data_IF_202582625653
#
_entry.id   IF_202582625653
#
_cell.length_a   1.000
_cell.length_b   1.000
_cell.length_c   1.000
_cell.angle_alpha   90.00
_cell.angle_beta   90.00
_cell.angle_gamma   90.00
#
_symmetry.space_group_name_H-M   'P 1'
#
loop_
_entity.id
_entity.type
_entity.pdbx_description
1 polymer ?
#
# COMPACT_ATOMS: atom_id res chain seq x y z
N UNK A 1 -41.97 -30.73 -28.27
CA UNK A 1 -42.25 -31.42 -27.25
C UNK A 1 -41.97 -32.01 -26.23
N UNK A 2 -42.49 -31.61 -25.22
CA UNK A 2 -43.65 -31.99 -24.59
C UNK A 2 -43.53 -30.68 -23.01
N UNK A 3 -45.27 -30.37 -22.29
CA UNK A 3 -45.03 -29.95 -21.14
C UNK A 3 -46.13 -30.96 -20.39
N UNK A 4 -45.89 -30.63 -19.31
CA UNK A 4 -46.68 -31.48 -17.90
C UNK A 4 -45.49 -31.46 -16.53
N UNK A 5 -45.90 -30.43 -16.00
CA UNK A 5 -47.14 -30.59 -14.36
C UNK A 5 -46.93 -31.60 -13.42
N UNK A 6 -47.19 -31.18 -12.56
CA UNK A 6 -47.36 -32.06 -11.17
C UNK A 6 -46.54 -31.27 -9.61
N UNK A 7 -46.82 -30.57 -8.68
CA UNK A 7 -48.20 -30.30 -7.98
C UNK A 7 -48.29 -31.46 -6.71
N UNK A 8 -48.16 -31.15 -5.47
CA UNK A 8 -47.70 -31.88 -4.36
C UNK A 8 -47.59 -31.00 -3.22
N UNK A 9 -48.47 -30.36 -2.12
CA UNK A 9 -49.57 -30.65 -1.66
C UNK A 9 -49.31 -30.64 0.15
N UNK A 10 -49.06 -29.76 0.61
CA UNK A 10 -49.74 -29.53 2.44
C UNK A 10 -49.70 -27.88 2.91
N UNK A 11 -51.52 -28.52 3.36
CA UNK A 11 -52.10 -26.98 4.21
C UNK A 11 -52.49 -27.92 5.32
N UNK A 12 -52.41 -27.35 6.56
CA UNK A 12 -52.92 -27.21 7.36
C UNK A 12 -52.60 -26.19 8.81
N UNK A 13 -53.87 -25.23 9.11
CA UNK A 13 -53.53 -24.15 9.96
C UNK A 13 -53.24 -25.22 11.66
N UNK A 14 -52.63 -24.04 12.36
CA UNK A 14 -53.68 -24.13 13.37
C UNK A 14 -53.32 -22.65 13.91
N UNK A 15 -54.18 -21.46 14.55
CA UNK A 15 -54.12 -20.44 14.90
C UNK A 15 -54.09 -20.31 16.25
N UNK A 16 -53.76 -19.15 17.11
CA UNK A 16 -54.38 -18.50 18.42
C UNK A 16 -53.20 -17.58 18.02
N UNK A 17 -53.70 -15.82 18.19
CA UNK A 17 -54.36 -14.64 18.37
C UNK A 17 -54.07 -14.55 20.42
N UNK A 18 -53.67 -13.46 20.65
CA UNK A 18 -54.49 -11.92 20.48
C UNK A 18 -53.20 -10.90 20.97
N UNK A 19 -53.18 -10.12 20.37
CA UNK A 19 -53.43 -8.72 20.76
C UNK A 19 -53.15 -8.17 22.09
N UNK A 20 -53.53 -7.06 22.74
CA UNK A 20 -53.58 -5.67 22.47
C UNK A 20 -52.38 -4.79 23.26
N UNK A 21 -52.08 -3.56 23.49
CA UNK A 21 -52.48 -2.60 22.90
C UNK A 21 -51.39 -1.58 23.45
N UNK A 22 -51.30 -0.15 22.85
CA UNK A 22 -51.17 1.04 22.97
C UNK A 22 -51.70 2.04 23.71
N UNK A 23 -51.00 2.83 24.37
CA UNK A 23 -51.05 4.14 24.49
C UNK A 23 -51.51 4.36 26.02
N UNK A 24 -51.61 5.83 26.42
CA UNK A 24 -51.17 7.08 26.33
C UNK A 24 -50.37 8.30 27.21
N UNK A 25 -49.66 9.19 26.45
CA UNK A 25 -49.22 10.44 26.65
C UNK A 25 -49.91 11.21 27.48
N UNK A 26 -49.55 12.08 28.72
CA UNK A 26 -50.47 13.20 29.42
C UNK A 26 -49.60 13.59 30.47
N UNK A 27 -49.51 15.07 30.81
CA UNK A 27 -48.67 15.99 30.54
C UNK A 27 -48.71 16.81 32.35
N UNK A 28 -47.51 17.45 32.88
CA UNK A 28 -47.64 18.11 34.28
C UNK A 28 -47.35 18.11 35.45
N UNK A 29 -46.68 18.46 36.23
CA UNK A 29 -46.51 20.28 36.36
C UNK A 29 -45.53 20.29 37.52
N UNK A 30 -44.67 21.00 37.46
CA UNK A 30 -43.77 21.78 38.70
C UNK A 30 -44.51 22.23 40.53
N UNK A 31 -44.02 22.30 40.92
CA UNK A 31 -43.49 23.55 42.05
C UNK A 31 -42.21 23.68 42.67
N UNK A 32 -41.73 24.90 42.09
CA UNK A 32 -41.23 25.57 43.15
C UNK A 32 -40.48 25.68 44.55
N UNK A 33 -38.65 26.21 44.74
CA UNK A 33 -38.30 26.49 46.07
C UNK A 33 -38.33 25.80 46.87
N UNK A 34 -36.95 25.96 48.13
CA UNK A 34 -36.42 27.10 48.57
C UNK A 34 -34.69 26.97 48.95
N UNK A 35 -34.02 27.26 48.84
CA UNK A 35 -32.70 28.48 49.30
C UNK A 35 -32.08 27.85 50.25
N UNK A 36 -30.70 27.47 50.59
CA UNK A 36 -29.62 27.64 51.37
C UNK A 36 -28.54 27.30 51.81
N UNK A 37 -27.26 28.03 52.02
CA UNK A 37 -26.22 27.87 52.88
C UNK A 37 -25.56 27.59 52.64
N UNK A 38 -24.27 28.01 52.04
CA UNK A 38 -22.87 27.23 52.60
C UNK A 38 -22.55 27.34 53.81
N UNK A 39 -21.21 26.47 54.20
CA UNK A 39 -20.31 27.05 54.89
C UNK A 39 -19.20 26.46 54.46
N UNK A 40 -17.81 26.91 54.04
CA UNK A 40 -16.66 26.80 54.26
C UNK A 40 -15.83 25.24 54.75
N UNK A 41 -14.77 25.29 53.98
CA UNK A 41 -13.70 24.27 54.24
C UNK A 41 -13.01 23.77 56.02
N UNK A 42 -12.43 22.78 56.01
CA UNK A 42 -10.92 23.01 55.89
C UNK A 42 -10.39 21.81 54.87
N UNK A 43 -8.93 22.28 54.61
CA UNK A 43 -7.81 21.57 53.59
C UNK A 43 -7.33 20.48 54.55
N UNK A 44 -6.88 19.50 54.55
CA UNK A 44 -6.19 18.33 54.96
C UNK A 44 -5.44 17.84 52.95
N UNK A 45 -3.75 18.38 53.46
CA UNK A 45 -3.50 17.59 52.58
C UNK A 45 -2.75 16.52 52.30
N UNK A 46 -3.09 15.54 51.40
CA UNK A 46 -2.46 14.55 50.73
C UNK A 46 -1.92 14.09 49.61
N UNK A 47 -0.22 14.89 49.52
CA UNK A 47 0.23 14.45 48.10
C UNK A 47 0.61 13.09 48.09
N UNK A 48 -0.44 12.58 47.10
CA UNK A 48 0.17 11.22 46.06
C UNK A 48 0.50 10.91 45.15
N UNK A 49 1.97 11.16 44.60
CA UNK A 49 2.74 11.13 44.01
C UNK A 49 2.16 10.57 42.85
N UNK A 50 2.03 11.09 41.42
CA UNK A 50 1.92 10.74 40.39
C UNK A 50 3.04 9.68 39.81
N UNK A 51 2.97 8.24 39.39
CA UNK A 51 3.63 7.45 38.44
C UNK A 51 4.09 8.07 37.40
N UNK A 52 5.09 9.01 37.15
CA UNK A 52 5.56 9.10 35.86
C UNK A 52 5.82 7.92 35.17
N UNK A 53 5.31 7.60 34.44
CA UNK A 53 4.97 6.82 33.24
C UNK A 53 5.79 7.80 32.05
N UNK A 54 7.39 7.46 31.69
CA UNK A 54 7.89 8.05 30.15
C UNK A 54 7.23 7.68 29.38
N UNK A 55 6.15 8.76 29.23
CA UNK A 55 5.34 8.58 27.38
C UNK A 55 7.20 9.23 26.60
N UNK A 56 6.56 7.85 25.92
CA UNK A 56 8.59 8.10 24.61
C UNK A 56 7.89 8.85 23.78
N UNK A 57 8.82 10.00 23.29
CA UNK A 57 8.40 10.95 22.47
C UNK A 57 7.98 10.35 21.27
N UNK A 58 6.52 9.83 21.00
CA UNK A 58 5.85 9.34 19.38
C UNK A 58 6.05 10.84 18.23
N UNK A 59 6.99 10.32 17.47
CA UNK A 59 6.92 11.70 16.36
C UNK A 59 5.78 12.22 16.04
N UNK A 60 5.52 13.41 16.91
CA UNK A 60 3.95 13.98 16.04
C UNK A 60 4.70 14.17 14.64
N UNK A 61 3.91 13.13 13.60
CA UNK A 61 3.21 13.11 12.46
C UNK A 61 2.43 14.13 11.88
N UNK A 62 2.14 14.80 11.61
CA UNK A 62 1.39 16.35 11.06
C UNK A 62 0.33 15.44 10.29
N UNK A 63 -0.95 15.86 11.26
CA UNK A 63 -2.30 14.84 10.71
C UNK A 63 -2.57 15.21 9.07
N UNK A 64 -2.67 13.92 8.76
CA UNK A 64 -3.10 13.54 6.97
C UNK A 64 -2.09 13.99 5.91
N UNK A 65 -0.95 13.63 6.57
CA UNK A 65 0.37 13.49 5.83
C UNK A 65 0.29 12.22 4.90
N UNK A 66 -0.09 10.93 5.33
CA UNK A 66 0.12 9.80 4.32
C UNK A 66 -1.12 10.15 3.38
N UNK A 67 -2.48 11.07 3.87
CA UNK A 67 -3.30 10.73 2.65
C UNK A 67 -2.99 12.15 1.98
N UNK A 68 -2.26 13.22 1.72
CA UNK A 68 -1.94 14.30 0.94
C UNK A 68 -1.12 14.20 -0.38
N UNK A 69 -1.16 14.41 -1.29
CA UNK A 69 0.09 14.41 -2.15
C UNK A 69 -0.39 13.48 -3.48
N UNK A 70 -1.25 12.76 -2.60
CA UNK A 70 -1.53 11.16 -3.70
C UNK A 70 -3.11 11.07 -4.15
N UNK A 71 -2.46 10.96 -5.72
CA UNK A 71 -3.76 10.63 -6.39
C UNK A 71 -4.80 9.34 -5.97
N UNK A 72 -5.86 9.11 -5.06
CA UNK A 72 -6.70 8.32 -4.91
C UNK A 72 -7.25 7.64 -6.13
N UNK A 73 -7.20 6.60 -6.48
CA UNK A 73 -8.30 6.18 -7.37
C UNK A 73 -9.20 5.39 -6.90
N UNK A 74 -10.01 5.37 -7.03
CA UNK A 74 -11.86 4.33 -6.04
C UNK A 74 -12.01 3.30 -7.28
N UNK A 75 -11.43 1.96 -6.22
CA UNK A 75 -11.09 0.88 -6.69
C UNK A 75 -12.88 -0.14 -6.19
N UNK A 76 -13.42 0.37 -4.97
CA UNK A 76 -14.90 0.00 -4.89
C UNK A 76 -15.13 0.30 -3.43
N UNK A 77 -16.57 0.00 -3.91
CA UNK A 77 -17.28 0.42 -2.23
C UNK A 77 -18.09 -0.92 -1.71
N UNK A 78 -17.31 -1.41 -0.53
CA UNK A 78 -17.83 -2.36 -0.17
C UNK A 78 -19.35 -2.28 1.34
N UNK A 79 -20.73 -2.31 1.42
CA UNK A 79 -21.33 -1.98 1.90
C UNK A 79 -22.18 -3.22 2.50
N UNK A 80 -23.20 -3.43 3.37
CA UNK A 80 -24.03 -4.21 3.55
C UNK A 80 -24.44 -4.98 2.60
N UNK A 81 -24.70 -4.32 1.13
CA UNK A 81 -25.74 -4.94 0.46
C UNK A 81 -24.27 -5.67 -0.41
N UNK A 82 -23.32 -5.41 -0.76
CA UNK A 82 -22.37 -6.12 -1.17
C UNK A 82 -20.57 -5.12 -1.39
N UNK A 83 -20.18 -5.88 -2.25
CA UNK A 83 -19.01 -5.33 -3.37
C UNK A 83 -19.62 -4.39 -4.42
N UNK A 84 -19.78 -3.04 -4.88
CA UNK A 84 -19.39 -2.53 -6.22
C UNK A 84 -18.35 -2.20 -6.10
N UNK A 85 -17.64 -2.42 -7.39
CA UNK A 85 -16.44 -2.19 -7.53
C UNK A 85 -16.33 -1.10 -8.89
N UNK A 86 -15.20 -0.56 -8.97
CA UNK A 86 -15.38 0.55 -10.11
C UNK A 86 -14.91 0.14 -11.57
N UNK A 87 -16.54 0.89 -12.65
CA UNK A 87 -15.87 0.47 -14.34
C UNK A 87 -14.53 0.61 -14.44
N UNK A 88 -14.26 1.97 -14.32
CA UNK A 88 -13.52 2.40 -14.03
C UNK A 88 -12.07 3.07 -13.01
N UNK A 89 -11.46 2.86 -12.31
CA UNK A 89 -11.02 3.46 -10.96
C UNK A 89 -10.04 4.55 -12.10
N UNK A 90 -9.77 4.87 -13.21
CA UNK A 90 -8.48 5.97 -13.34
C UNK A 90 -9.84 7.19 -13.44
N UNK A 91 -10.92 6.90 -13.67
CA UNK A 91 -12.19 7.94 -14.26
C UNK A 91 -12.81 8.44 -12.51
N UNK A 92 -12.42 7.62 -11.83
CA UNK A 92 -12.64 8.30 -10.09
C UNK A 92 -11.51 8.62 -9.20
N UNK A 93 -11.19 9.67 -8.90
CA UNK A 93 -9.66 10.08 -8.20
C UNK A 93 -10.31 11.14 -7.44
N UNK A 94 -9.17 11.15 -6.23
CA UNK A 94 -9.22 12.37 -5.31
C UNK A 94 -7.64 12.28 -4.96
N UNK A 95 -7.40 13.48 -4.58
CA UNK A 95 -6.12 14.37 -4.79
C UNK A 95 -6.85 14.95 -3.35
N UNK A 96 -6.18 14.74 -2.01
CA UNK A 96 -6.03 15.58 -1.07
C UNK A 96 -4.85 16.42 -0.51
N UNK A 97 -4.98 18.11 -0.98
CA UNK A 97 -3.95 19.14 -0.97
C UNK A 97 -3.61 19.50 0.69
N UNK A 98 -2.20 19.85 0.78
CA UNK A 98 -1.92 20.34 2.40
C UNK A 98 -2.69 21.70 2.85
N UNK A 99 -3.39 22.41 2.19
CA UNK A 99 -4.46 23.48 2.18
C UNK A 99 -5.53 23.21 2.58
N UNK A 100 -6.13 21.63 3.22
CA UNK A 100 -7.37 21.35 3.60
C UNK A 100 -8.22 21.51 2.20
N UNK A 101 -7.98 21.56 0.85
CA UNK A 101 -8.90 21.35 -0.06
C UNK A 101 -8.64 19.89 -0.54
N UNK A 102 -9.30 19.21 -1.71
CA UNK A 102 -9.11 18.28 -2.15
C UNK A 102 -9.98 18.53 -3.83
N UNK A 103 -8.94 17.76 -4.50
CA UNK A 103 -9.18 17.78 -6.20
C UNK A 103 -10.30 16.56 -6.27
N UNK A 104 -11.53 16.61 -6.74
CA UNK A 104 -12.56 15.39 -7.04
C UNK A 104 -12.72 15.19 -8.91
N UNK A 105 -12.28 14.02 -8.73
CA UNK A 105 -12.90 13.82 -10.64
C UNK A 105 -13.42 12.72 -10.32
N UNK A 106 -14.74 12.93 -10.81
CA UNK A 106 -15.66 11.73 -10.54
C UNK A 106 -16.67 11.65 -12.31
N UNK A 107 -15.80 11.04 -12.66
CA UNK A 107 -15.88 10.47 -13.69
C UNK A 107 -15.65 11.83 -15.04
N UNK A 108 -16.69 12.22 -15.98
CA UNK A 108 -16.37 13.21 -17.01
C UNK A 108 -16.66 14.40 -15.77
N UNK A 109 -16.76 14.96 -14.49
CA UNK A 109 -17.18 15.95 -13.49
C UNK A 109 -16.10 15.79 -12.74
N UNK A 110 -15.75 17.46 -12.11
CA UNK A 110 -14.82 17.36 -11.57
C UNK A 110 -15.51 18.03 -10.42
N UNK A 111 -15.38 18.29 -9.33
CA UNK A 111 -15.50 19.19 -8.28
C UNK A 111 -14.23 19.02 -7.05
N UNK A 112 -14.49 20.65 -6.15
CA UNK A 112 -13.51 21.00 -5.35
C UNK A 112 -13.81 20.68 -4.35
N UNK A 113 -13.26 20.43 -3.27
CA UNK A 113 -14.11 19.87 -1.87
C UNK A 113 -12.99 20.63 -0.59
N UNK A 114 -13.54 20.59 0.64
CA UNK A 114 -12.82 21.09 1.10
C UNK A 114 -12.99 19.62 2.17
N UNK A 115 -11.50 19.64 3.14
CA UNK A 115 -11.60 18.42 3.75
C UNK A 115 -10.83 18.69 5.16
N UNK A 116 -11.35 18.26 6.29
CA UNK A 116 -10.87 17.91 7.55
C UNK A 116 -10.03 16.78 7.57
N UNK A 117 -9.04 16.61 8.36
CA UNK A 117 -8.52 15.46 9.51
C UNK A 117 -7.26 15.60 10.92
N UNK A 118 -7.94 15.08 11.64
CA UNK A 118 -6.82 14.86 12.83
C UNK A 118 -6.02 13.55 12.92
N UNK A 119 -5.85 12.26 11.09
CA UNK A 119 -4.67 11.84 11.36
C UNK A 119 -5.62 10.37 11.50
N UNK A 120 -7.16 10.72 11.91
CA UNK A 120 -8.07 9.46 11.99
C UNK A 120 -9.18 9.77 11.47
N UNK A 121 -9.91 10.88 11.63
CA UNK A 121 -10.87 11.38 11.48
C UNK A 121 -10.81 11.98 10.07
N UNK A 122 -11.74 11.80 9.05
CA UNK A 122 -12.16 12.37 8.30
C UNK A 122 -13.42 13.06 7.54
N UNK A 123 -13.45 13.95 7.40
CA UNK A 123 -14.55 14.95 6.83
C UNK A 123 -14.82 15.63 5.50
N UNK A 124 -14.97 15.14 4.70
CA UNK A 124 -15.08 15.98 3.05
C UNK A 124 -16.72 16.72 2.89
N UNK A 125 -16.20 18.08 2.70
CA UNK A 125 -17.34 18.99 2.36
C UNK A 125 -17.27 18.95 0.72
N UNK A 126 -18.15 18.74 -0.24
CA UNK A 126 -18.09 18.85 -1.81
C UNK A 126 -18.29 19.96 -1.89
N UNK A 127 -17.81 20.64 -2.93
CA UNK A 127 -18.14 22.00 -3.49
C UNK A 127 -19.36 22.20 -4.67
N UNK A 128 -19.46 23.30 -5.65
CA UNK A 128 -20.06 23.01 -6.81
C UNK A 128 -19.21 21.93 -7.85
N UNK A 129 -19.97 20.76 -8.45
CA UNK A 129 -19.97 20.12 -9.46
C UNK A 129 -19.63 20.94 -10.91
N UNK A 130 -18.69 20.55 -11.68
CA UNK A 130 -19.05 20.62 -13.26
C UNK A 130 -20.65 19.74 -13.29
N UNK A 131 -21.33 20.60 -13.98
CA UNK A 131 -22.43 19.75 -14.68
C UNK A 131 -23.10 19.33 -15.82
N UNK A 132 -21.76 18.68 -16.32
CA UNK A 132 -21.43 18.11 -17.29
C UNK A 132 -22.38 16.76 -17.25
N UNK A 133 -23.36 16.55 -18.73
CA UNK A 133 -23.65 14.90 -18.94
C UNK A 133 -22.41 14.22 -19.26
N UNK A 134 -22.42 12.66 -17.96
CA UNK A 134 -21.33 11.69 -18.25
C UNK A 134 -22.24 10.57 -19.15
N UNK A 135 -21.06 9.88 -19.39
CA UNK A 135 -21.59 8.26 -19.95
C UNK A 135 -22.20 8.03 -19.20
N UNK A 136 -23.50 6.80 -19.93
CA UNK A 136 -24.47 6.29 -18.97
C UNK A 136 -24.13 5.46 -17.99
N UNK A 137 -22.51 4.64 -18.55
CA UNK A 137 -22.08 4.02 -17.33
C UNK A 137 -21.76 4.61 -16.32
N UNK A 138 -21.56 6.09 -16.06
CA UNK A 138 -21.28 6.78 -14.90
C UNK A 138 -21.56 6.26 -13.28
N UNK A 139 -20.62 6.37 -12.72
CA UNK A 139 -21.29 6.17 -11.33
C UNK A 139 -20.59 6.97 -10.35
N UNK A 140 -20.73 8.56 -11.17
CA UNK A 140 -20.16 9.81 -10.38
C UNK A 140 -21.28 10.26 -9.35
N UNK A 141 -22.56 9.84 -9.33
CA UNK A 141 -23.29 10.11 -8.55
C UNK A 141 -23.31 9.03 -6.98
N UNK A 142 -22.94 7.54 -7.64
CA UNK A 142 -22.72 6.85 -5.90
C UNK A 142 -21.08 6.85 -5.52
N UNK A 143 -20.18 8.07 -5.85
CA UNK A 143 -18.94 8.48 -5.81
C UNK A 143 -18.65 9.16 -4.99
N UNK A 144 -19.65 10.20 -5.48
CA UNK A 144 -19.38 11.43 -4.70
C UNK A 144 -20.40 11.36 -3.26
N UNK A 145 -21.32 11.06 -3.40
CA UNK A 145 -22.44 10.51 -2.34
C UNK A 145 -21.76 10.20 -1.17
N UNK A 146 -20.78 8.55 -1.76
CA UNK A 146 -19.95 8.13 -0.55
C UNK A 146 -19.26 8.98 -0.04
N UNK A 147 -18.26 9.49 -0.52
CA UNK A 147 -17.18 10.58 -0.17
C UNK A 147 -17.98 11.70 0.71
N UNK A 148 -19.35 12.29 0.21
CA UNK A 148 -19.43 13.30 1.51
C UNK A 148 -19.98 12.76 2.28
N UNK A 149 -20.44 11.57 2.53
CA UNK A 149 -20.47 10.39 3.52
C UNK A 149 -18.97 9.92 4.33
N UNK A 150 -17.97 10.39 4.25
CA UNK A 150 -16.61 9.80 5.20
C UNK A 150 -16.71 10.48 7.06
N UNK A 151 -16.23 9.63 7.42
CA UNK A 151 -16.10 9.57 8.77
C UNK A 151 -14.32 9.40 9.21
N UNK A 152 -14.11 8.20 8.62
CA UNK A 152 -12.62 7.76 9.20
C UNK A 152 -12.12 7.39 7.92
N UNK A 153 -10.57 7.53 8.22
CA UNK A 153 -9.81 6.77 6.91
C UNK A 153 -8.70 6.09 7.52
N UNK A 154 -7.92 5.33 6.78
CA UNK A 154 -6.71 4.34 6.98
C UNK A 154 -6.02 4.58 6.00
N UNK A 155 -4.90 4.79 5.81
CA UNK A 155 -3.79 4.48 4.52
C UNK A 155 -3.24 3.28 5.24
N UNK A 156 -2.88 1.84 4.62
CA UNK A 156 -2.17 0.78 4.79
C UNK A 156 -1.59 0.36 3.38
N UNK A 157 -0.44 -0.02 3.31
CA UNK A 157 -0.03 -0.31 2.47
C UNK A 157 -0.24 0.09 0.50
N UNK A 158 -0.21 1.17 0.91
CA UNK A 158 -0.42 1.89 -0.32
C UNK A 158 -1.56 2.20 -1.08
N UNK A 159 -2.64 1.50 0.06
CA UNK A 159 -4.54 1.55 0.05
C UNK A 159 -4.73 2.75 1.18
N UNK A 160 -6.05 3.24 0.92
CA UNK A 160 -6.76 4.36 1.04
C UNK A 160 -8.07 3.62 1.70
N UNK A 161 -8.78 3.66 3.06
CA UNK A 161 -9.70 2.62 3.28
C UNK A 161 -10.54 4.09 4.04
N UNK A 162 -11.70 4.43 3.56
CA UNK A 162 -12.57 5.59 4.04
C UNK A 162 -14.02 4.85 4.73
N UNK A 163 -13.86 4.94 5.77
CA UNK A 163 -15.09 4.84 6.16
C UNK A 163 -16.21 5.39 6.12
N UNK A 164 -17.68 4.82 5.83
CA UNK A 164 -18.72 5.84 5.49
C UNK A 164 -19.37 5.67 7.03
N UNK A 165 -20.20 6.73 7.52
CA UNK A 165 -21.04 7.33 8.61
C UNK A 165 -22.09 6.02 8.14
N UNK A 166 -22.84 5.86 9.42
CA UNK A 166 -24.57 5.30 10.14
C UNK A 166 -24.09 3.63 8.93
N UNK A 167 -22.78 3.45 8.77
CA UNK A 167 -22.38 2.20 8.50
C UNK A 167 -22.83 2.31 7.22
N UNK A 168 -22.55 2.85 6.18
CA UNK A 168 -22.55 2.90 4.54
C UNK A 168 -21.39 2.02 3.96
N UNK A 169 -20.79 1.73 4.54
CA UNK A 169 -19.92 0.62 4.29
C UNK A 169 -18.27 1.49 3.86
N UNK A 170 -17.88 1.11 3.03
CA UNK A 170 -16.04 1.85 3.18
C UNK A 170 -15.78 2.00 1.59
N UNK A 171 -15.05 2.52 1.46
CA UNK A 171 -14.84 3.07 0.11
C UNK A 171 -12.75 2.48 0.06
N UNK A 172 -12.91 1.89 -1.24
CA UNK A 172 -11.28 1.34 -1.35
C UNK A 172 -10.71 2.24 -2.40
N UNK A 173 -9.76 3.03 -1.87
CA UNK A 173 -8.78 3.60 -2.91
C UNK A 173 -7.42 2.52 -3.07
N UNK A 174 -7.06 2.67 -4.69
CA UNK A 174 -5.71 2.21 -4.83
C UNK A 174 -5.07 3.82 -4.95
N UNK A 175 -3.35 3.62 -4.69
CA UNK A 175 -2.49 5.04 -5.35
C UNK A 175 -2.93 4.74 -7.21
N UNK A 176 -3.21 6.05 -7.35
CA UNK A 176 -3.19 6.19 -8.85
C UNK A 176 -1.80 6.48 -9.54
N UNK A 177 -1.92 6.25 -10.95
CA UNK A 177 -0.50 6.38 -12.03
C UNK A 177 -0.71 8.28 -11.96
N UNK A 178 0.70 8.29 -11.25
CA UNK A 178 1.14 10.21 -10.83
C UNK A 178 0.93 10.51 -9.66
N UNK A 179 0.38 9.87 -8.60
CA UNK A 179 0.78 10.13 -7.47
C UNK A 179 2.57 10.28 -7.17
N UNK A 180 2.83 11.71 -6.87
CA UNK A 180 3.55 11.84 -6.06
C UNK A 180 3.37 12.26 -4.49
N UNK A 181 3.00 10.92 -3.66
CA UNK A 181 3.12 10.90 -2.02
C UNK A 181 3.64 12.03 -1.49
N UNK A 182 3.70 13.37 -0.77
CA UNK A 182 4.42 14.17 -0.41
C UNK A 182 5.74 13.60 0.60
N UNK A 183 6.66 12.87 -0.17
CA UNK A 183 7.91 12.42 0.29
C UNK A 183 8.66 13.63 -0.14
N UNK A 184 9.92 14.07 0.56
CA UNK A 184 10.83 14.69 -0.08
C UNK A 184 11.43 14.41 -1.37
N UNK A 185 11.66 14.96 -2.60
CA UNK A 185 12.37 14.87 -3.15
C UNK A 185 13.06 13.54 -3.15
N UNK A 186 12.32 12.62 -3.53
CA UNK A 186 13.65 11.33 -3.69
C UNK A 186 13.00 10.77 -5.26
N UNK A 187 14.27 11.41 -6.27
CA UNK A 187 14.48 10.91 -7.63
C UNK A 187 13.37 9.25 -7.13
N UNK A 188 12.39 8.99 -8.73
CA UNK A 188 12.03 7.72 -8.33
C UNK A 188 12.97 7.24 -8.79
N UNK A 189 13.07 5.69 -7.64
CA UNK A 189 14.27 4.98 -8.20
C UNK A 189 14.46 4.00 -9.06
N UNK A 190 15.39 4.28 -10.02
CA UNK A 190 15.51 3.77 -11.69
C UNK A 190 16.08 2.17 -10.47
N UNK A 191 15.74 1.22 -11.60
CA UNK A 191 15.60 -0.25 -11.60
C UNK A 191 17.01 -0.44 -12.27
N UNK A 192 18.02 0.27 -12.70
CA UNK A 192 19.36 0.15 -12.70
C UNK A 192 20.32 0.82 -11.68
N UNK A 193 21.31 0.72 -11.57
CA UNK A 193 22.15 1.39 -10.29
C UNK A 193 21.83 1.20 -8.81
N UNK A 194 21.09 0.55 -8.64
CA UNK A 194 20.63 0.07 -7.07
C UNK A 194 20.35 -1.56 -6.97
N UNK A 195 21.21 -1.86 -5.94
CA UNK A 195 21.06 -3.44 -4.85
C UNK A 195 20.11 -3.01 -4.33
N UNK A 196 18.93 -3.67 -4.66
CA UNK A 196 17.64 -4.38 -4.08
C UNK A 196 17.59 -5.10 -3.37
N UNK A 197 17.23 -5.12 -2.17
CA UNK A 197 17.23 -6.14 -1.28
C UNK A 197 15.88 -7.12 -0.37
N UNK A 198 15.30 -7.92 -1.09
CA UNK A 198 14.24 -8.75 -1.28
C UNK A 198 14.00 -8.88 0.67
N UNK A 199 12.78 -7.95 0.39
CA UNK A 199 12.25 -7.67 1.93
C UNK A 199 11.10 -8.77 2.93
N UNK A 200 10.27 -9.32 1.64
CA UNK A 200 9.45 -9.81 1.78
C UNK A 200 8.35 -10.48 0.70
N UNK A 201 7.86 -11.79 0.76
CA UNK A 201 7.19 -11.66 -0.90
C UNK A 201 5.87 -12.30 -0.07
N UNK A 202 4.39 -11.56 -1.00
CA UNK A 202 3.11 -12.66 -0.89
C UNK A 202 2.88 -12.94 -1.50
N UNK A 203 1.96 -14.56 -1.38
CA UNK A 203 1.67 -15.17 -2.63
C UNK A 203 -0.28 -15.89 -1.92
N UNK A 204 -0.66 -16.32 -2.99
CA UNK A 204 -2.13 -16.71 -2.60
C UNK A 204 -2.10 -17.46 -1.14
N UNK A 205 -1.31 -18.26 -0.86
CA UNK A 205 -1.17 -19.07 0.12
C UNK A 205 -0.65 -18.11 1.46
N UNK A 206 0.53 -17.33 1.42
CA UNK A 206 1.42 -16.93 2.97
C UNK A 206 1.85 -15.63 2.27
N UNK A 207 2.16 -14.77 3.59
CA UNK A 207 2.87 -14.13 3.33
C UNK A 207 4.42 -14.72 3.91
N UNK A 208 5.56 -14.37 3.50
CA UNK A 208 6.99 -14.76 4.19
C UNK A 208 7.96 -13.24 4.28
N UNK A 209 8.01 -12.96 5.49
CA UNK A 209 8.87 -11.82 5.91
C UNK A 209 10.29 -12.50 5.61
N UNK A 210 11.53 -11.79 5.33
CA UNK A 210 12.77 -12.00 4.79
C UNK A 210 13.40 -11.54 6.65
N UNK A 211 14.28 -12.59 6.98
CA UNK A 211 14.77 -12.81 8.10
C UNK A 211 16.32 -11.75 7.69
N UNK A 212 16.71 -11.97 7.18
CA UNK A 212 17.94 -11.05 6.56
C UNK A 212 18.11 -10.69 5.33
N UNK A 213 17.48 -9.37 4.99
CA UNK A 213 17.58 -9.17 3.27
C UNK A 213 19.13 -8.84 2.88
N UNK A 214 19.95 -8.85 3.78
CA UNK A 214 21.05 -8.36 3.25
C UNK A 214 22.04 -9.45 2.83
N UNK A 215 21.07 -10.71 2.74
CA UNK A 215 21.48 -12.39 1.94
C UNK A 215 21.02 -12.19 0.61
N UNK A 216 19.95 -11.37 0.17
CA UNK A 216 19.05 -11.56 -0.95
C UNK A 216 18.82 -10.47 -1.74
N UNK A 217 19.50 -10.19 -2.32
CA UNK A 217 19.82 -9.01 -2.96
C UNK A 217 19.65 -9.26 -4.98
N UNK A 218 18.64 -8.23 -5.65
CA UNK A 218 19.93 -8.23 -7.40
C UNK A 218 19.92 -6.63 -7.20
N UNK A 219 20.82 -7.03 -8.60
CA UNK A 219 21.25 -5.35 -8.92
C UNK A 219 20.92 -5.96 -10.63
N UNK A 220 20.04 -4.99 -10.70
CA UNK A 220 19.48 -4.96 -12.46
C UNK A 220 21.07 -3.79 -12.83
N UNK A 221 21.91 -4.67 -14.11
CA UNK A 221 22.16 -3.30 -15.09
C UNK A 221 22.13 -2.97 -16.42
N UNK A 222 22.28 -1.56 -17.20
CA UNK A 222 22.03 -1.17 -17.95
C UNK A 222 22.43 -2.03 -19.13
N UNK A 223 22.62 -3.25 -19.37
CA UNK A 223 23.25 -4.22 -20.28
C UNK A 223 22.32 -5.01 -20.67
N UNK A 224 21.31 -5.46 -19.58
CA UNK A 224 19.95 -6.36 -19.55
C UNK A 224 20.52 -7.45 -18.99
N UNK A 225 21.39 -7.76 -18.19
CA UNK A 225 22.02 -8.25 -17.06
C UNK A 225 21.38 -8.11 -15.84
N UNK A 226 21.34 -8.78 -14.68
CA UNK A 226 20.89 -8.72 -13.24
C UNK A 226 21.96 -9.59 -12.71
N UNK A 227 22.48 -9.47 -11.35
CA UNK A 227 23.41 -9.76 -10.64
C UNK A 227 21.92 -10.22 -9.62
N UNK A 228 22.21 -11.49 -8.97
CA UNK A 228 21.65 -11.80 -7.85
C UNK A 228 22.61 -12.79 -6.56
N UNK A 229 22.36 -11.84 -5.47
CA UNK A 229 22.77 -12.66 -4.27
C UNK A 229 21.75 -13.51 -3.78
N UNK A 230 21.63 -15.01 -3.77
CA UNK A 230 20.62 -15.81 -2.96
C UNK A 230 21.15 -16.29 -1.82
N UNK A 231 21.42 -16.02 -1.12
CA UNK A 231 21.92 -16.25 0.34
C UNK A 231 23.76 -16.35 0.25
N UNK A 232 24.16 -17.83 -0.01
CA UNK A 232 25.36 -18.19 -0.41
C UNK A 232 25.58 -18.12 -1.37
N UNK A 233 24.69 -18.10 -2.40
CA UNK A 233 24.62 -18.46 -3.55
C UNK A 233 24.48 -17.55 -4.58
N UNK A 234 25.24 -16.97 -6.09
CA UNK A 234 25.40 -16.28 -7.13
C UNK A 234 24.85 -16.82 -8.04
N UNK A 235 24.42 -15.79 -8.72
CA UNK A 235 23.47 -15.97 -9.49
C UNK A 235 23.25 -14.97 -10.88
N UNK A 236 23.23 -15.38 -11.50
CA UNK A 236 23.71 -14.29 -13.31
C UNK A 236 22.04 -14.76 -14.17
N UNK A 237 21.56 -13.81 -14.07
CA UNK A 237 20.35 -13.31 -14.73
C UNK A 237 20.08 -12.59 -15.81
N UNK A 238 19.56 -13.05 -16.98
CA UNK A 238 19.04 -11.86 -17.73
C UNK A 238 17.34 -10.68 -17.63
N UNK A 239 17.75 -9.67 -17.91
CA UNK A 239 15.72 -9.42 -17.96
C UNK A 239 15.28 -8.59 -19.20
N UNK A 240 14.70 -8.09 -19.42
CA UNK A 240 13.60 -6.91 -20.10
C UNK A 240 13.01 -6.12 -19.28
N UNK A 241 12.91 -5.02 -19.19
CA UNK A 241 11.79 -4.34 -18.84
C UNK A 241 11.25 -3.42 -19.60
N UNK A 242 10.09 -3.15 -19.81
CA UNK A 242 9.11 -2.71 -20.76
C UNK A 242 8.61 -1.21 -20.06
N UNK A 243 8.52 -0.09 -20.48
CA UNK A 243 8.01 1.32 -20.13
C UNK A 243 6.58 1.22 -19.79
N UNK A 244 5.88 0.23 -19.88
CA UNK A 244 4.05 -0.01 -19.17
C UNK A 244 4.16 -1.25 -18.11
N UNK A 245 5.60 -1.66 -17.67
CA UNK A 245 5.78 -2.11 -16.41
C UNK A 245 5.91 -3.92 -16.29
N UNK A 246 6.08 -4.28 -17.82
CA UNK A 246 6.28 -5.44 -18.46
C UNK A 246 7.64 -5.56 -17.82
N UNK A 247 7.70 -6.89 -17.50
CA UNK A 247 9.62 -7.65 -16.93
C UNK A 247 9.19 -8.66 -17.31
N UNK A 248 10.62 -9.64 -18.15
CA UNK A 248 10.95 -10.47 -18.36
C UNK A 248 12.55 -11.03 -17.15
N UNK A 249 12.19 -12.04 -16.42
CA UNK A 249 13.78 -12.37 -15.74
C UNK A 249 14.05 -13.64 -15.97
N UNK A 250 15.22 -14.19 -16.70
CA UNK A 250 15.59 -15.42 -17.25
C UNK A 250 17.15 -15.89 -16.15
N UNK A 251 16.63 -16.78 -15.19
CA UNK A 251 17.58 -17.21 -14.71
C UNK A 251 18.84 -17.90 -15.36
N UNK A 252 20.05 -17.50 -15.07
CA UNK A 252 21.35 -17.95 -15.75
C UNK A 252 22.19 -18.60 -14.76
N UNK A 253 23.69 -19.11 -14.63
CA UNK A 253 24.17 -19.80 -14.09
C UNK A 253 24.03 -19.27 -12.65
N UNK A 254 24.20 -20.51 -11.75
CA UNK A 254 24.12 -20.58 -10.18
C UNK A 254 25.01 -20.71 -9.60
N UNK A 255 26.08 -20.56 -8.39
CA UNK A 255 26.98 -21.08 -7.63
C UNK A 255 25.77 -21.86 -6.62
N UNK A 256 26.06 -23.22 -6.85
CA UNK A 256 25.56 -24.76 -6.14
C UNK A 256 26.11 -24.77 -4.73
N UNK A 257 26.12 -23.93 -3.96
CA UNK A 257 26.96 -24.16 -2.29
C UNK A 257 25.61 -24.95 -1.65
N UNK A 258 25.66 -25.08 -0.75
CA UNK A 258 24.82 -25.77 0.22
C UNK A 258 24.51 -24.75 1.51
N UNK A 259 23.37 -23.83 1.47
CA UNK A 259 23.30 -22.57 2.01
C UNK A 259 22.49 -23.14 3.53
N UNK A 260 23.04 -22.24 4.71
CA UNK A 260 22.49 -22.72 5.64
C UNK A 260 20.99 -22.89 6.09
N UNK A 261 20.99 -23.50 7.28
CA UNK A 261 19.77 -24.13 7.48
C UNK A 261 18.22 -23.08 7.37
N UNK A 262 18.44 -22.02 7.63
CA UNK A 262 18.10 -20.41 7.76
C UNK A 262 17.60 -19.90 6.63
N UNK A 263 18.21 -20.46 5.71
CA UNK A 263 18.14 -19.91 4.04
C UNK A 263 17.17 -19.96 3.32
N UNK A 264 16.40 -18.53 3.32
CA UNK A 264 15.23 -18.48 2.52
C UNK A 264 15.65 -18.71 1.34
N UNK A 265 16.20 -19.18 0.36
CA UNK A 265 16.62 -19.23 -0.85
C UNK A 265 15.78 -19.81 -1.78
N UNK A 266 15.02 -20.94 -1.48
CA UNK A 266 14.63 -21.61 -2.22
C UNK A 266 12.59 -20.85 -2.94
N UNK A 267 12.07 -19.97 -1.63
CA UNK A 267 11.11 -19.25 -1.80
C UNK A 267 11.65 -17.91 -2.60
N UNK A 268 12.76 -17.29 -2.83
CA UNK A 268 13.49 -16.16 -3.09
C UNK A 268 13.55 -16.74 -4.82
N UNK A 269 14.48 -18.02 -5.08
CA UNK A 269 14.63 -18.23 -6.46
C UNK A 269 13.18 -18.20 -7.08
N UNK A 270 12.60 -18.70 -6.47
CA UNK A 270 11.12 -19.31 -6.87
C UNK A 270 10.01 -18.03 -7.37
N UNK A 271 10.01 -17.26 -6.64
CA UNK A 271 9.59 -15.77 -7.12
C UNK A 271 10.13 -15.33 -7.98
N UNK A 272 11.57 -14.89 -8.13
CA UNK A 272 12.32 -14.27 -9.06
C UNK A 272 12.16 -15.43 -10.48
N UNK A 273 11.62 -16.91 -10.77
CA UNK A 273 11.44 -17.26 -11.58
C UNK A 273 10.68 -17.22 -12.68
N UNK A 274 9.27 -16.45 -11.66
CA UNK A 274 8.17 -16.66 -12.64
C UNK A 274 7.45 -14.54 -12.53
N UNK A 275 8.45 -13.99 -12.59
CA UNK A 275 8.60 -12.97 -12.77
C UNK A 275 8.12 -12.60 -13.87
N UNK A 276 6.45 -11.44 -14.17
CA UNK A 276 6.62 -10.78 -15.42
C UNK A 276 5.55 -8.88 -15.66
N UNK A 277 6.11 -8.84 -14.39
CA UNK A 277 5.98 -7.63 -14.42
C UNK A 277 6.77 -6.75 -13.11
N UNK A 278 7.00 -5.11 -12.93
CA UNK A 278 7.53 -4.76 -12.17
C UNK A 278 6.82 -3.47 -11.97
N UNK A 279 7.00 -3.19 -10.34
CA UNK A 279 6.69 -1.74 -10.58
C UNK A 279 7.28 -1.17 -8.98
N UNK A 280 7.57 0.67 -8.93
CA UNK A 280 7.77 0.69 -7.47
C UNK A 280 6.69 1.41 -6.48
N UNK A 281 6.30 0.69 -5.74
CA UNK A 281 5.95 1.46 -4.43
C UNK A 281 6.57 2.65 -3.67
N UNK A 282 6.64 3.93 -3.82
CA UNK A 282 7.77 4.67 -3.05
C UNK A 282 9.29 4.31 -3.27
N UNK A 283 9.91 4.25 -2.90
CA UNK A 283 10.99 4.13 -2.64
C UNK A 283 11.52 2.03 -2.92
N UNK A 284 10.62 1.55 -2.70
CA UNK A 284 10.74 0.19 -2.92
C UNK A 284 10.24 -0.63 -4.35
N UNK A 285 10.67 -1.64 -4.57
CA UNK A 285 10.88 -2.71 -5.69
C UNK A 285 10.18 -3.41 -5.87
N UNK A 286 9.01 -3.48 -6.50
CA UNK A 286 8.25 -4.77 -6.24
C UNK A 286 8.09 -5.66 -7.59
N UNK A 287 8.32 -6.75 -7.86
CA UNK A 287 8.22 -7.72 -9.00
C UNK A 287 6.98 -8.56 -8.95
N UNK A 288 6.22 -8.53 -9.34
CA UNK A 288 4.93 -8.81 -9.67
C UNK A 288 4.82 -10.44 -10.88
N UNK A 289 4.47 -11.55 -10.15
CA UNK A 289 4.10 -12.34 -10.76
C UNK A 289 2.68 -12.34 -11.46
N UNK A 290 2.46 -12.18 -12.91
CA UNK A 290 1.29 -11.94 -13.68
C UNK A 290 0.11 -13.27 -14.06
N UNK A 291 0.25 -14.34 -14.06
CA UNK A 291 -0.27 -15.37 -13.79
C UNK A 291 -1.20 -15.19 -12.48
N UNK A 292 -2.34 -16.60 -12.73
CA UNK A 292 -3.77 -16.27 -11.76
C UNK A 292 -2.97 -16.51 -10.10
N UNK A 293 -2.05 -17.15 -10.04
CA UNK A 293 -1.55 -17.20 -8.20
C UNK A 293 -1.15 -16.06 -7.94
N UNK A 294 -0.69 -14.70 -8.29
CA UNK A 294 -0.37 -13.50 -8.44
C UNK A 294 0.52 -13.53 -7.27
N UNK A 295 1.52 -13.57 -7.21
CA UNK A 295 2.54 -13.34 -6.35
C UNK A 295 3.39 -12.68 -6.47
N UNK A 296 4.04 -11.63 -4.96
CA UNK A 296 4.85 -10.15 -5.04
C UNK A 296 6.00 -10.48 -4.85
N UNK A 297 6.97 -10.03 -4.83
CA UNK A 297 8.52 -10.22 -4.10
C UNK A 297 8.41 -8.12 -4.09
N UNK A 298 8.81 -7.92 -2.88
CA UNK A 298 9.26 -6.68 -2.27
C UNK A 298 10.50 -6.51 -1.98
N UNK A 299 11.19 -5.47 -2.98
CA UNK A 299 12.55 -5.04 -2.64
C UNK A 299 12.45 -4.08 -1.66
N UNK A 300 13.82 -3.05 -0.81
CA UNK A 300 14.16 -2.44 -0.18
C UNK A 300 15.07 -1.70 -1.42
N UNK A 301 15.71 -0.75 -1.50
CA UNK A 301 17.25 0.33 -1.61
C UNK A 301 17.91 -0.66 -0.84
N UNK A 302 18.96 -1.42 -0.80
CA UNK A 302 20.16 -1.32 0.12
C UNK A 302 20.83 -0.18 -0.01
N UNK A 303 21.19 -0.03 1.32
CA UNK A 303 22.22 1.31 1.30
C UNK A 303 23.71 1.43 1.05
N UNK A 304 24.06 0.57 0.08
CA UNK A 304 24.80 0.84 -0.86
C UNK A 304 24.56 1.09 -2.21
N UNK A 305 25.27 2.59 -2.64
CA UNK A 305 25.23 2.84 -4.11
C UNK A 305 25.99 1.68 -4.89
N UNK A 306 25.03 0.81 -5.59
CA UNK A 306 26.07 -0.08 -6.36
C UNK A 306 26.92 0.81 -7.21
N UNK A 307 28.04 0.27 -6.62
CA UNK A 307 29.26 0.97 -7.53
C UNK A 307 28.67 0.43 -9.20
N UNK A 308 28.37 1.06 -10.09
CA UNK A 308 28.31 0.79 -11.56
C UNK A 308 28.63 0.37 -11.97
N UNK A 309 28.52 -1.17 -12.35
CA UNK A 309 29.94 -2.18 -13.08
C UNK A 309 30.00 -0.99 -14.39
N UNK A 310 31.42 -1.06 -14.45
CA UNK A 310 31.53 -0.02 -15.91
C UNK A 310 30.46 -0.49 -17.00
N UNK A 311 30.10 0.51 -17.44
CA UNK A 311 29.64 0.18 -18.64
C UNK A 311 30.64 -0.08 -19.62
N UNK A 312 29.73 -1.31 -20.67
CA UNK A 312 30.96 -1.71 -21.64
C UNK A 312 31.56 -0.94 -22.26
N UNK A 313 32.70 -0.35 -22.29
CA UNK A 313 33.52 0.59 -22.87
C UNK A 313 34.70 -0.36 -23.27
N UNK A 314 34.33 -0.63 -24.61
CA UNK A 314 35.76 -1.05 -25.91
C UNK A 314 36.52 -1.91 -25.07
N UNK A 315 37.05 -3.48 -24.84
CA UNK A 315 37.62 -3.66 -24.39
C UNK A 315 38.80 -3.23 -25.27
N UNK A 316 38.80 -2.61 -26.63
CA UNK A 316 40.14 -2.27 -27.55
C UNK A 316 40.37 -0.84 -27.49
N UNK A 317 41.54 -0.61 -26.98
CA UNK A 317 41.88 1.05 -26.73
C UNK A 317 42.46 1.22 -25.43
N UNK A 318 41.82 0.53 -24.21
CA UNK A 318 42.05 0.64 -23.13
C UNK A 318 43.42 0.03 -22.59
N UNK A 319 44.56 0.26 -21.94
CA UNK A 319 45.68 -0.16 -21.24
C UNK A 319 44.87 -0.34 -19.94
N UNK A 320 45.05 -1.75 -19.39
CA UNK A 320 44.35 -2.38 -18.10
C UNK A 320 45.56 -2.29 -17.22
N UNK A 321 45.14 -2.16 -16.04
CA UNK A 321 46.25 -2.72 -14.67
C UNK A 321 45.16 -3.78 -13.84
N UNK A 322 46.53 -4.89 -13.59
CA UNK A 322 45.54 -5.28 -12.79
C UNK A 322 45.96 -5.25 -11.56
N UNK A 323 44.92 -5.31 -10.80
CA UNK A 323 44.99 -4.32 -9.48
C UNK A 323 44.80 -5.39 -8.25
N UNK A 324 44.05 -6.52 -8.42
CA UNK A 324 43.55 -7.20 -7.15
C UNK A 324 42.73 -9.07 -8.32
N UNK A 325 43.35 -9.83 -7.47
CA UNK A 325 42.36 -11.51 -7.81
C UNK A 325 42.30 -12.13 -6.37
N UNK A 326 40.65 -12.02 -6.12
CA UNK A 326 40.08 -12.55 -5.26
C UNK A 326 39.89 -13.62 -5.56
N UNK A 327 40.60 -15.04 -4.79
CA UNK A 327 40.54 -16.22 -4.60
C UNK A 327 39.49 -16.58 -3.74
N UNK A 328 39.15 -18.04 -3.51
CA UNK A 328 38.15 -18.79 -2.57
C UNK A 328 38.83 -18.49 -1.37
N UNK A 329 40.41 -18.44 -0.94
CA UNK A 329 40.89 -18.47 0.11
C UNK A 329 41.59 -17.29 0.38
N UNK A 330 41.70 -16.09 -0.34
CA UNK A 330 42.28 -14.79 -0.16
C UNK A 330 42.11 -13.78 -1.46
N UNK A 331 42.49 -12.65 -0.66
CA UNK A 331 42.77 -11.74 -1.93
C UNK A 331 44.15 -11.68 -2.03
N UNK A 332 44.56 -11.50 -3.23
CA UNK A 332 45.82 -11.22 -3.52
C UNK A 332 45.69 -9.58 -4.13
N UNK A 333 46.04 -8.28 -3.45
CA UNK A 333 46.24 -7.14 -3.75
C UNK A 333 47.71 -6.90 -4.37
N UNK A 334 47.86 -6.32 -5.65
CA UNK A 334 48.89 -6.16 -6.27
C UNK A 334 49.58 -4.58 -6.08
N UNK A 335 50.81 -5.11 -5.56
CA UNK A 335 51.40 -3.62 -4.66
C UNK A 335 52.15 -2.16 -5.21
N UNK A 336 52.23 -2.83 -6.82
CA UNK A 336 52.26 -1.67 -7.95
C UNK A 336 51.41 -2.35 -9.30
N UNK A 337 50.30 -1.77 -9.89
CA UNK A 337 49.46 -1.98 -10.99
C UNK A 337 49.93 -1.75 -12.08
N UNK A 338 50.91 -0.81 -12.04
CA UNK A 338 51.55 0.09 -13.41
C UNK A 338 52.61 -1.21 -13.58
N UNK A 339 52.63 -1.97 -13.41
CA UNK A 339 53.76 -3.32 -13.78
C UNK A 339 53.09 -4.71 -14.58
N UNK A 340 51.37 -4.42 -14.43
CA UNK A 340 50.92 -5.48 -14.70
C UNK A 340 49.89 -5.09 -15.81
N UNK A 341 50.18 -4.55 -16.77
CA UNK A 341 49.31 -3.71 -18.35
C UNK A 341 48.65 -4.96 -18.91
N UNK A 342 47.66 -4.96 -19.58
CA UNK A 342 46.90 -5.97 -20.79
C UNK A 342 46.16 -4.64 -22.00
#
# INVERSE_FOLDING_TARGET
MKRIIIVLGLILLLALAACDTMGPTTQEALPTDIAGATPAAPADQATVSAPTGETGEGQTETPGANLQGVTWEWVSLLDPMGQTTAVDPTRYTVIFNPDGTANVKADCNSVTANYLTDGVNLTIQLGASTAVACPEDTQDVLFLNSLSAAESYVVEDGELFITLRSAAGTLIFRTGAGSAAGQPDQASPTLTGVTWEWVQAVTSVETIDVVDPTRYTITFNDDGTANIKADCNNVLAAYTAGSDGSMTLTMGPSTLMACPEDSQVNPFLAGLGVVGAYSFDGADLLLRNIAADGGVLRFRAGGGTAEPAPAGDILTGVVWQWVSTTTPTEEIVVADPTRYTI
#
